data_IF_966559736680
#
_entry.id   IF_966559736680
#
_cell.length_a   1.000
_cell.length_b   1.000
_cell.length_c   1.000
_cell.angle_alpha   90.00
_cell.angle_beta   90.00
_cell.angle_gamma   90.00
#
_symmetry.space_group_name_H-M   'P 1'
#
loop_
_entity.id
_entity.type
_entity.pdbx_description
1 polymer ?
#
# COMPACT_ATOMS: atom_id res chain seq x y z
N UNK A 1 -17.52 -16.15 -16.97
CA UNK A 1 -16.48 -16.63 -17.94
C UNK A 1 -15.88 -15.42 -18.76
N UNK A 2 -16.82 -14.29 -19.29
CA UNK A 2 -16.06 -13.28 -20.01
C UNK A 2 -15.23 -11.97 -19.46
N UNK A 3 -15.71 -12.31 -18.11
CA UNK A 3 -15.26 -11.45 -16.72
C UNK A 3 -13.47 -11.60 -16.55
N UNK A 4 -13.66 -13.48 -16.26
CA UNK A 4 -12.00 -13.97 -16.21
C UNK A 4 -11.41 -13.86 -17.46
N UNK A 5 -11.75 -13.46 -18.22
CA UNK A 5 -10.75 -13.56 -20.02
C UNK A 5 -10.45 -11.84 -19.67
N UNK A 6 -10.99 -10.97 -19.16
CA UNK A 6 -10.58 -9.76 -19.17
C UNK A 6 -9.41 -9.43 -18.32
N UNK A 7 -9.10 -10.11 -16.74
CA UNK A 7 -8.65 -9.67 -15.60
C UNK A 7 -7.13 -10.57 -15.94
N UNK A 8 -7.28 -11.64 -16.53
CA UNK A 8 -5.94 -12.73 -16.95
C UNK A 8 -5.45 -11.74 -18.33
N UNK A 9 -6.18 -10.94 -18.99
CA UNK A 9 -4.77 -10.46 -20.31
C UNK A 9 -4.45 -8.95 -19.65
N UNK A 10 -5.20 -8.53 -18.76
CA UNK A 10 -4.45 -7.23 -17.39
C UNK A 10 -3.34 -7.63 -17.01
N UNK A 11 -3.00 -8.92 -16.43
CA UNK A 11 -2.21 -9.51 -15.83
C UNK A 11 -0.99 -9.46 -16.49
N UNK A 12 -1.44 -10.32 -17.21
CA UNK A 12 -0.44 -10.85 -18.54
C UNK A 12 0.04 -9.31 -19.67
N UNK A 13 -0.40 -8.14 -19.92
CA UNK A 13 0.09 -7.27 -19.85
C UNK A 13 0.57 -6.15 -19.12
N UNK A 14 0.38 -6.09 -17.99
CA UNK A 14 1.14 -5.93 -16.60
C UNK A 14 2.70 -6.38 -16.64
N UNK A 15 2.60 -7.91 -16.61
CA UNK A 15 3.60 -8.09 -16.52
C UNK A 15 4.43 -7.96 -17.96
N UNK A 16 4.04 -8.17 -18.92
CA UNK A 16 4.91 -7.81 -19.88
C UNK A 16 5.52 -6.73 -19.88
N UNK A 17 5.07 -5.62 -19.88
CA UNK A 17 5.19 -4.09 -19.52
C UNK A 17 6.42 -3.95 -18.66
N UNK A 18 6.21 -4.68 -17.64
CA UNK A 18 6.97 -4.55 -15.98
C UNK A 18 8.62 -5.60 -16.64
N UNK A 19 8.09 -6.74 -17.18
CA UNK A 19 9.68 -7.45 -18.12
C UNK A 19 10.46 -6.37 -18.88
N UNK A 20 9.47 -5.88 -20.06
CA UNK A 20 9.85 -4.56 -21.17
C UNK A 20 10.73 -3.75 -20.42
N UNK A 21 10.57 -3.30 -18.86
CA UNK A 21 10.69 -1.68 -18.39
C UNK A 21 12.14 -2.40 -17.88
N UNK A 22 12.46 -3.88 -17.42
CA UNK A 22 13.49 -3.84 -16.64
C UNK A 22 14.53 -4.31 -17.66
N UNK A 23 13.86 -4.82 -19.17
CA UNK A 23 14.85 -4.97 -20.28
C UNK A 23 15.53 -3.50 -20.30
N UNK A 24 14.64 -2.43 -21.05
CA UNK A 24 15.30 -1.52 -21.03
C UNK A 24 16.03 -1.22 -19.75
N UNK A 25 15.96 -0.87 -18.77
CA UNK A 25 16.67 -0.34 -17.16
C UNK A 25 18.09 -1.41 -17.82
N UNK A 26 18.04 -2.51 -17.78
CA UNK A 26 19.93 -3.49 -17.99
C UNK A 26 20.02 -3.14 -19.21
N UNK A 27 19.27 -2.88 -19.60
CA UNK A 27 20.39 -2.45 -21.50
C UNK A 27 21.40 -1.09 -21.25
N UNK A 28 20.35 -0.36 -20.79
CA UNK A 28 20.94 0.92 -20.46
C UNK A 28 22.34 1.20 -19.20
N UNK A 29 22.03 0.28 -18.73
CA UNK A 29 23.12 -0.26 -17.33
C UNK A 29 24.44 -0.66 -18.11
N UNK A 30 24.11 -1.88 -18.97
CA UNK A 30 25.30 -2.64 -19.46
C UNK A 30 25.73 -1.80 -20.71
N UNK A 31 24.75 -0.80 -21.37
CA UNK A 31 25.55 0.62 -22.04
C UNK A 31 26.47 1.56 -20.92
N UNK A 32 25.99 1.76 -19.81
CA UNK A 32 26.80 2.75 -19.44
C UNK A 32 28.07 2.28 -18.49
N UNK A 33 27.85 0.80 -17.80
CA UNK A 33 28.66 0.30 -17.22
C UNK A 33 29.67 -0.59 -17.50
N UNK A 34 29.46 -1.35 -19.15
CA UNK A 34 29.75 -2.49 -19.16
C UNK A 34 30.73 -2.39 -20.84
N UNK A 35 29.79 -1.52 -21.58
CA UNK A 35 30.57 -0.76 -23.13
C UNK A 35 31.29 0.18 -22.72
N UNK A 36 32.17 0.58 -23.44
CA UNK A 36 33.44 1.03 -23.52
C UNK A 36 32.87 2.49 -24.60
N UNK A 37 31.86 3.25 -24.10
CA UNK A 37 30.90 4.19 -24.72
C UNK A 37 32.04 5.50 -24.64
N UNK A 38 32.16 6.41 -26.14
CA UNK A 38 33.25 7.87 -26.26
C UNK A 38 32.71 8.53 -24.93
N UNK A 39 31.70 8.22 -24.66
CA UNK A 39 30.78 9.53 -24.27
C UNK A 39 31.32 8.59 -22.21
N UNK A 40 31.26 7.72 -21.90
CA UNK A 40 31.70 7.36 -20.32
C UNK A 40 32.41 6.47 -20.11
N UNK A 41 33.75 6.91 -19.95
CA UNK A 41 34.91 6.34 -20.10
C UNK A 41 34.96 5.11 -18.41
N UNK A 42 33.86 4.98 -18.05
CA UNK A 42 34.72 4.32 -16.47
C UNK A 42 34.06 2.40 -17.25
N UNK A 43 35.37 1.95 -17.52
CA UNK A 43 35.26 0.49 -17.56
C UNK A 43 35.00 -0.15 -15.85
N UNK A 44 34.40 -0.81 -15.56
CA UNK A 44 34.47 -0.67 -14.25
C UNK A 44 35.09 -1.77 -13.60
N UNK A 45 36.76 -1.72 -12.86
CA UNK A 45 37.38 -2.61 -12.36
C UNK A 45 36.57 -3.68 -11.58
N UNK A 46 37.44 -4.88 -11.06
CA UNK A 46 37.05 -5.46 -10.33
C UNK A 46 36.92 -4.93 -8.99
N UNK A 47 37.39 -3.77 -8.30
CA UNK A 47 36.83 -3.12 -7.39
C UNK A 47 35.93 -2.40 -7.47
N UNK A 48 35.56 -2.12 -8.44
CA UNK A 48 34.11 -1.34 -8.94
C UNK A 48 32.64 -2.29 -9.17
N UNK A 49 32.78 -3.31 -9.14
CA UNK A 49 31.83 -4.45 -9.36
C UNK A 49 31.53 -4.79 -7.94
N UNK A 50 32.33 -5.11 -7.22
CA UNK A 50 32.13 -5.01 -5.47
C UNK A 50 31.14 -4.23 -5.27
N UNK A 51 31.08 -2.51 -5.42
CA UNK A 51 30.67 -1.50 -5.27
C UNK A 51 29.41 -1.58 -5.32
N UNK A 52 29.00 -2.00 -7.03
CA UNK A 52 28.08 -1.97 -7.74
C UNK A 52 26.85 -3.29 -6.68
N UNK A 53 27.93 -4.74 -6.36
CA UNK A 53 27.50 -5.59 -5.55
C UNK A 53 26.98 -4.75 -4.10
N UNK A 54 27.07 -3.86 -3.46
CA UNK A 54 26.76 -2.84 -2.09
C UNK A 54 25.69 -2.40 -2.74
N UNK A 55 25.30 -2.00 -3.76
CA UNK A 55 24.65 -0.66 -4.40
C UNK A 55 23.16 -1.35 -4.34
N UNK A 56 23.25 -2.42 -4.61
CA UNK A 56 21.90 -3.27 -5.36
C UNK A 56 21.49 -4.11 -4.32
N UNK A 57 22.39 -4.33 -3.21
CA UNK A 57 21.41 -4.77 -1.73
C UNK A 57 20.68 -3.83 -1.15
N UNK A 58 21.85 -2.14 -1.17
CA UNK A 58 20.48 -1.67 -1.05
C UNK A 58 19.74 -0.94 -1.26
N UNK A 59 19.61 -0.70 -2.68
CA UNK A 59 18.42 -0.21 -3.49
C UNK A 59 16.92 -1.47 -3.48
N UNK A 60 17.77 -2.58 -3.35
CA UNK A 60 16.70 -4.24 -3.01
C UNK A 60 16.34 -3.92 -1.83
N UNK A 61 16.99 -3.99 -0.66
CA UNK A 61 16.71 -3.97 0.74
C UNK A 61 15.61 -2.49 0.68
N UNK A 62 16.01 -1.43 0.20
CA UNK A 62 15.19 -0.12 0.26
C UNK A 62 13.33 -0.18 -0.46
N UNK A 63 13.84 -0.82 -1.47
CA UNK A 63 12.42 -1.36 -2.29
C UNK A 63 11.43 -2.43 -1.33
N UNK A 64 12.28 -3.53 -1.02
CA UNK A 64 11.29 -4.36 0.34
C UNK A 64 11.22 -3.64 1.60
N UNK A 65 11.37 -3.03 2.27
CA UNK A 65 10.98 -2.35 2.92
C UNK A 65 9.78 -1.33 2.57
N UNK A 66 10.07 -0.30 1.65
CA UNK A 66 8.65 0.43 0.60
C UNK A 66 7.73 -0.99 0.67
N UNK A 67 7.68 -1.84 0.10
CA UNK A 67 6.30 -2.67 -0.32
C UNK A 67 5.98 -3.25 1.13
N UNK A 68 7.09 -3.44 2.12
CA UNK A 68 6.16 -3.64 3.98
C UNK A 68 5.37 -2.86 4.19
N UNK A 69 5.57 -1.32 4.03
CA UNK A 69 5.15 -0.19 4.43
C UNK A 69 4.25 0.07 3.63
N UNK A 70 3.99 0.01 2.17
CA UNK A 70 2.45 -0.78 1.53
C UNK A 70 1.77 -1.41 1.92
N UNK A 71 2.07 -2.61 2.24
CA UNK A 71 1.35 -3.90 2.80
C UNK A 71 0.42 -3.15 4.45
N UNK A 72 0.99 -2.68 4.97
CA UNK A 72 0.66 -1.95 6.12
C UNK A 72 -0.28 -1.17 5.79
N UNK A 73 0.09 0.20 5.37
CA UNK A 73 -0.92 1.05 4.56
C UNK A 73 -2.13 0.22 4.58
N UNK A 74 -2.13 -0.39 3.33
CA UNK A 74 -3.47 -1.20 2.26
C UNK A 74 -3.75 -2.15 3.63
N UNK A 75 -3.40 -2.34 4.30
CA UNK A 75 -4.26 -3.32 5.28
C UNK A 75 -5.41 -1.98 6.18
N UNK A 76 -4.50 -0.94 6.48
CA UNK A 76 -5.25 0.15 7.34
C UNK A 76 -6.31 0.58 6.59
N UNK A 77 -6.00 0.63 5.37
CA UNK A 77 -7.26 1.12 4.09
C UNK A 77 -8.36 0.19 4.23
N UNK A 78 -8.22 -1.08 4.42
CA UNK A 78 -9.01 -2.43 4.25
C UNK A 78 -9.85 -1.99 5.00
N UNK A 79 -9.27 -2.51 6.58
CA UNK A 79 -9.84 -1.85 7.86
C UNK A 79 -10.89 -0.88 7.86
N UNK A 80 -10.53 0.58 7.18
CA UNK A 80 -11.71 1.13 6.95
C UNK A 80 -12.44 0.91 6.18
N UNK A 81 -11.82 0.45 5.14
CA UNK A 81 -13.69 0.12 4.32
C UNK A 81 -14.60 -1.17 4.30
N UNK A 82 -14.04 -2.21 5.40
CA UNK A 82 -14.85 -3.24 6.49
C UNK A 82 -15.42 -2.52 7.31
N UNK A 83 -14.92 -1.35 8.06
CA UNK A 83 -15.59 -0.46 9.00
C UNK A 83 -16.71 0.38 8.31
N UNK A 84 -16.18 1.02 7.55
CA UNK A 84 -17.88 1.46 6.69
C UNK A 84 -18.78 1.04 6.38
N UNK A 85 -18.41 -0.54 5.71
CA UNK A 85 -19.41 -1.74 5.75
C UNK A 85 -19.60 -1.76 6.95
N UNK A 86 -19.20 -2.08 8.25
CA UNK A 86 -20.09 -2.32 8.96
C UNK A 86 -21.07 -1.30 9.54
N UNK A 87 -20.66 0.05 9.56
CA UNK A 87 -21.33 1.07 9.56
C UNK A 87 -22.61 1.46 8.75
N UNK A 88 -22.57 0.87 7.62
CA UNK A 88 -23.55 0.47 6.22
C UNK A 88 -24.39 -0.39 7.27
N UNK A 89 -23.93 -1.75 7.27
CA UNK A 89 -25.28 -2.78 7.93
C UNK A 89 -25.63 -1.98 9.54
N UNK A 90 -25.18 -1.44 10.43
CA UNK A 90 -25.47 -1.02 11.51
C UNK A 90 -26.36 0.36 10.76
N UNK A 91 -26.83 0.87 9.98
CA UNK A 91 -27.97 1.94 9.65
C UNK A 91 -28.72 0.87 8.66
N UNK A 92 -28.69 0.07 8.38
CA UNK A 92 -29.45 -0.95 7.51
C UNK A 92 -30.20 -1.46 8.50
N UNK A 93 -29.92 -2.06 9.73
CA UNK A 93 -30.32 -2.57 10.70
C UNK A 93 -31.01 -1.69 11.97
N UNK A 94 -30.92 -0.33 12.01
CA UNK A 94 -31.34 0.83 12.40
C UNK A 94 -32.67 1.07 11.50
N UNK A 95 -32.34 1.15 10.13
CA UNK A 95 -33.90 1.37 9.72
C UNK A 95 -34.57 -0.07 9.71
N UNK A 96 -34.06 -0.99 9.61
CA UNK A 96 -35.04 -2.17 9.82
C UNK A 96 -36.16 -1.59 11.39
N UNK A 97 -35.42 -1.60 11.66
CA UNK A 97 -35.64 -1.43 13.59
C UNK A 97 -36.75 -0.43 13.72
N UNK A 98 -36.52 0.67 12.90
CA UNK A 98 -37.46 1.70 13.07
C UNK A 98 -38.74 1.82 12.09
N UNK A 99 -38.50 0.71 10.86
CA UNK A 99 -39.49 0.46 10.12
C UNK A 99 -40.61 -0.39 10.70
N UNK A 100 -40.33 -1.88 11.75
CA UNK A 100 -40.54 -2.28 12.41
C UNK A 100 -41.74 -1.82 13.86
N UNK A 101 -41.25 -0.54 13.79
CA UNK A 101 -42.13 0.33 14.79
C UNK A 101 -43.85 0.80 14.52
N UNK A 102 -43.21 1.34 13.07
CA UNK A 102 -44.57 1.26 12.18
C UNK A 102 -45.19 0.32 11.51
N UNK A 103 -44.69 -0.92 11.11
CA UNK A 103 -45.39 -2.21 11.01
C UNK A 103 -46.74 -2.63 11.54
N UNK A 104 -47.20 -2.92 10.37
CA UNK A 104 -49.03 -3.47 10.97
C UNK A 104 -49.49 -3.69 11.84
N UNK A 105 -48.59 -5.13 12.51
CA UNK A 105 -48.90 -5.75 14.04
C UNK A 105 -48.49 -4.64 15.03
N UNK A 106 -48.02 -2.94 14.83
CA UNK A 106 -48.48 -1.87 16.01
C UNK A 106 -49.46 -0.68 15.42
N UNK A 107 -49.19 -0.66 14.17
CA UNK A 107 -50.33 0.61 13.57
C UNK A 107 -51.26 -0.38 12.80
N UNK A 108 -51.65 -1.18 13.74
CA UNK A 108 -53.20 -1.61 13.74
C UNK A 108 -54.08 -1.15 13.35
N UNK A 109 -55.44 -1.14 12.34
CA UNK A 109 -56.38 -0.50 12.15
C UNK A 109 -57.03 -0.77 12.75
N UNK A 110 -57.62 0.48 13.21
CA UNK A 110 -59.26 0.33 13.98
C UNK A 110 -60.42 -1.14 13.74
N UNK A 111 -60.19 -1.09 12.19
CA UNK A 111 -60.94 -2.52 12.10
C UNK A 111 -60.90 -3.83 12.73
N UNK A 112 -59.50 -3.76 12.66
CA UNK A 112 -59.07 -5.26 12.96
C UNK A 112 -59.56 -6.17 13.46
N UNK A 113 -59.40 -7.55 13.39
CA UNK A 113 -59.75 -8.57 14.65
C UNK A 113 -58.83 -8.46 16.03
N UNK A 114 -57.36 -8.47 15.72
CA UNK A 114 -56.24 -8.26 16.67
C UNK A 114 -56.83 -7.59 17.66
N UNK A 115 -57.33 -6.43 17.39
CA UNK A 115 -57.53 -5.06 18.16
C UNK A 115 -58.70 -5.35 19.15
N UNK A 116 -59.75 -6.46 18.49
CA UNK A 116 -60.72 -6.96 19.94
C UNK A 116 -60.57 -7.26 20.91
N UNK A 117 -59.39 -8.14 21.03
CA UNK A 117 -58.51 -8.53 21.93
C UNK A 117 -57.92 -7.80 23.10
N UNK A 118 -57.56 -7.01 22.76
CA UNK A 118 -56.58 -5.73 23.96
C UNK A 118 -56.96 -5.15 24.61
N UNK A 119 -56.90 -4.25 25.75
CA UNK A 119 -57.60 -3.35 26.17
C UNK A 119 -57.30 -1.81 25.67
N UNK A 120 -58.38 -1.28 26.28
CA UNK A 120 -58.58 -0.18 25.77
C UNK A 120 -57.57 0.69 25.90
N UNK A 121 -56.32 0.68 27.49
CA UNK A 121 -55.65 1.43 27.41
C UNK A 121 -54.38 0.99 26.65
N UNK A 122 -54.44 -0.12 26.38
CA UNK A 122 -53.32 -0.45 25.11
C UNK A 122 -53.05 -0.19 24.00
N UNK A 123 -54.37 0.22 23.43
CA UNK A 123 -54.85 0.44 22.44
C UNK A 123 -54.38 1.86 21.94
N UNK A 124 -55.06 2.71 23.10
CA UNK A 124 -54.36 3.99 22.93
C UNK A 124 -52.83 4.34 22.89
N UNK A 125 -52.19 3.46 23.89
CA UNK A 125 -50.70 3.73 23.62
C UNK A 125 -50.47 3.07 22.11
N UNK A 126 -50.73 2.41 21.50
CA UNK A 126 -50.56 1.81 20.42
C UNK A 126 -50.55 2.78 19.19
N UNK A 127 -52.06 3.61 19.35
CA UNK A 127 -52.05 4.80 18.37
C UNK A 127 -51.07 5.64 18.82
N UNK A 128 -50.92 6.32 20.09
CA UNK A 128 -50.42 7.54 19.97
C UNK A 128 -48.90 7.18 19.81
N UNK A 129 -48.34 5.51 19.75
CA UNK A 129 -46.69 5.35 19.23
C UNK A 129 -46.86 5.05 17.82
N UNK A 130 -47.72 4.64 17.09
CA UNK A 130 -47.74 4.45 15.53
C UNK A 130 -47.78 6.16 15.19
N UNK A 131 -48.87 7.07 15.57
CA UNK A 131 -48.46 8.39 14.94
C UNK A 131 -46.61 9.07 14.91
N UNK A 132 -46.32 8.99 16.15
CA UNK A 132 -44.92 9.65 16.19
C UNK A 132 -44.20 8.70 15.39
N UNK A 133 -44.22 7.10 15.58
CA UNK A 133 -42.92 6.54 14.51
C UNK A 133 -43.38 6.10 13.14
N UNK A 134 -44.49 6.47 12.58
CA UNK A 134 -44.67 7.15 11.31
C UNK A 134 -44.28 8.23 11.00
N UNK A 135 -44.31 8.96 11.43
CA UNK A 135 -43.57 10.31 11.54
C UNK A 135 -42.20 10.45 11.30
N UNK A 136 -41.41 9.39 12.01
CA UNK A 136 -39.48 9.45 11.85
C UNK A 136 -39.23 8.06 11.01
N UNK A 137 -40.48 7.34 10.42
CA UNK A 137 -40.13 6.10 9.55
C UNK A 137 -38.89 6.20 8.55
N UNK A 138 -37.74 5.96 7.90
CA UNK A 138 -37.22 6.38 7.22
C UNK A 138 -38.05 5.22 5.41
N UNK A 139 -37.36 6.14 4.89
CA UNK A 139 -37.85 6.55 3.58
C UNK A 139 -37.43 4.95 2.81
N UNK A 140 -36.94 4.01 3.17
CA UNK A 140 -36.11 2.42 2.96
C UNK A 140 -35.93 1.92 4.34
N UNK A 141 -36.69 0.54 4.07
CA UNK A 141 -36.46 -0.49 5.13
C UNK A 141 -35.04 -1.15 5.25
N UNK A 142 -34.50 -1.39 3.87
CA UNK A 142 -32.83 -1.60 3.51
C UNK A 142 -31.57 -0.85 3.12
N UNK A 143 -32.26 0.66 3.27
CA UNK A 143 -31.16 1.47 2.75
C UNK A 143 -29.70 1.71 3.86
N UNK A 144 -28.66 1.70 3.12
CA UNK A 144 -27.81 1.95 4.07
C UNK A 144 -27.13 3.73 3.87
N UNK A 145 -28.52 4.62 3.98
CA UNK A 145 -28.14 5.97 4.37
C UNK A 145 -29.00 5.86 5.76
N UNK A 146 -28.21 7.12 6.60
CA UNK A 146 -28.96 7.60 7.70
C UNK A 146 -30.24 8.80 7.22
N UNK A 147 -31.36 7.68 8.19
CA UNK A 147 -32.25 9.18 7.43
C UNK A 147 -32.52 10.02 8.66
N UNK A 148 -32.44 11.38 8.15
CA UNK A 148 -32.16 12.25 8.93
C UNK A 148 -33.21 12.67 10.29
N UNK A 149 -34.24 12.02 9.89
CA UNK A 149 -35.67 12.36 10.56
C UNK A 149 -35.53 11.16 11.76
N UNK A 150 -34.71 10.13 11.15
CA UNK A 150 -34.74 9.00 12.41
C UNK A 150 -33.74 9.68 13.34
N UNK A 151 -32.34 9.98 12.75
CA UNK A 151 -31.42 10.58 13.71
C UNK A 151 -31.62 11.21 14.47
N UNK A 152 -32.34 12.55 13.97
CA UNK A 152 -32.62 13.66 14.75
C UNK A 152 -33.41 13.20 16.04
N UNK A 153 -34.43 12.21 15.93
CA UNK A 153 -35.51 11.83 16.65
C UNK A 153 -34.89 11.16 17.94
N UNK A 154 -34.16 10.42 17.61
CA UNK A 154 -33.02 9.33 18.26
C UNK A 154 -32.09 10.47 19.71
N UNK A 155 -31.23 11.50 18.56
CA UNK A 155 -30.32 12.48 19.40
C UNK A 155 -31.45 13.01 20.19
N UNK A 156 -32.47 13.48 19.94
CA UNK A 156 -33.40 14.35 21.25
C UNK A 156 -33.89 13.35 22.05
N UNK A 157 -34.57 12.03 21.99
CA UNK A 157 -34.64 10.93 22.72
C UNK A 157 -33.90 9.83 23.42
N UNK A 158 -32.64 10.32 23.80
CA UNK A 158 -31.78 9.54 24.40
C UNK A 158 -31.73 8.15 25.55
N UNK A 159 -33.16 8.16 26.12
CA UNK A 159 -33.73 6.87 26.83
C UNK A 159 -34.77 5.79 26.13
N UNK A 160 -35.10 4.96 25.85
CA UNK A 160 -35.98 4.36 26.01
C UNK A 160 -37.22 4.21 26.26
N UNK A 161 -38.70 5.07 25.82
CA UNK A 161 -39.92 5.41 26.30
C UNK A 161 -40.47 4.26 27.35
N UNK A 162 -41.09 4.05 28.22
CA UNK A 162 -41.02 2.85 29.00
C UNK A 162 -42.92 2.52 28.50
N UNK A 163 -43.26 1.43 27.70
CA UNK A 163 -44.55 1.04 27.04
C UNK A 163 -45.10 0.48 28.22
N UNK A 164 -46.15 0.05 28.50
CA UNK A 164 -47.34 -0.62 29.02
C UNK A 164 -47.34 -2.10 28.56
N UNK A 165 -47.71 -1.70 27.08
CA UNK A 165 -47.77 -2.99 26.19
C UNK A 165 -46.24 -3.93 25.58
N UNK A 166 -46.13 -5.13 26.01
CA UNK A 166 -44.58 -5.54 25.97
C UNK A 166 -44.21 -5.64 24.26
N UNK A 167 -44.87 -6.26 23.29
CA UNK A 167 -44.59 -6.05 21.83
C UNK A 167 -44.42 -4.89 21.78
N UNK A 168 -44.70 -3.44 21.87
CA UNK A 168 -44.00 -2.50 21.83
C UNK A 168 -42.92 -1.91 22.45
N UNK A 169 -42.54 -2.37 24.13
CA UNK A 169 -41.46 -2.43 24.34
C UNK A 169 -40.42 -3.07 24.34
N UNK A 170 -40.48 -3.88 23.82
CA UNK A 170 -39.60 -4.89 22.94
C UNK A 170 -38.82 -4.32 21.61
N UNK A 171 -39.75 -3.81 20.98
CA UNK A 171 -39.36 -3.54 19.36
C UNK A 171 -38.86 -2.19 19.59
N UNK A 172 -39.29 -0.92 20.34
CA UNK A 172 -38.60 0.19 21.25
C UNK A 172 -37.30 -0.45 21.67
N UNK A 173 -37.06 -0.98 22.67
CA UNK A 173 -35.72 -1.78 23.26
C UNK A 173 -34.66 -2.31 21.75
N UNK A 174 -35.36 -2.70 21.02
CA UNK A 174 -34.36 -3.55 19.73
C UNK A 174 -34.04 -1.85 19.03
N UNK A 175 -34.65 -0.47 18.68
CA UNK A 175 -34.91 0.23 18.18
C UNK A 175 -33.45 0.74 18.68
N UNK A 176 -33.10 1.21 20.20
CA UNK A 176 -32.39 1.67 21.09
C UNK A 176 -31.07 0.89 21.40
N UNK A 177 -31.05 -0.27 21.00
CA UNK A 177 -29.82 -1.27 20.95
C UNK A 177 -29.45 -1.09 19.57
N UNK A 178 -29.90 -0.85 18.63
CA UNK A 178 -29.62 -0.65 16.76
C UNK A 178 -29.18 0.70 17.04
N UNK A 179 -29.46 1.91 18.19
CA UNK A 179 -28.99 3.04 18.38
C UNK A 179 -27.84 3.16 18.94
N UNK A 180 -27.52 2.27 19.76
CA UNK A 180 -26.04 2.33 20.66
C UNK A 180 -25.13 1.50 19.57
N UNK A 181 -25.74 0.43 18.91
CA UNK A 181 -24.27 -0.39 18.08
C UNK A 181 -23.85 0.70 17.05
N UNK A 182 -24.71 1.70 16.34
CA UNK A 182 -24.48 2.54 15.17
C UNK A 182 -23.83 3.56 15.71
N UNK A 183 -24.33 4.10 17.46
CA UNK A 183 -23.25 5.15 17.68
C UNK A 183 -21.79 4.83 18.29
N UNK A 184 -21.66 3.05 18.40
CA UNK A 184 -20.30 2.54 18.26
C UNK A 184 -19.40 3.02 17.49
N UNK A 185 -20.32 2.15 16.15
CA UNK A 185 -19.96 2.19 15.19
C UNK A 185 -19.20 3.61 14.31
N UNK A 186 -19.57 4.34 14.63
CA UNK A 186 -19.67 5.81 14.16
C UNK A 186 -18.21 6.30 15.48
N UNK A 187 -18.59 6.13 15.99
CA UNK A 187 -17.03 6.18 16.60
C UNK A 187 -15.92 5.58 16.05
N UNK A 188 -15.92 4.43 15.84
CA UNK A 188 -14.95 3.68 15.63
C UNK A 188 -14.58 4.11 14.08
N UNK A 189 -15.55 4.45 13.31
CA UNK A 189 -14.97 5.14 11.46
C UNK A 189 -14.58 6.01 11.78
N UNK A 190 -14.65 6.80 12.96
CA UNK A 190 -14.06 8.48 12.97
C UNK A 190 -13.05 8.80 13.66
N UNK A 191 -12.36 7.48 14.63
CA UNK A 191 -10.95 7.35 15.22
C UNK A 191 -10.06 7.10 13.64
N UNK A 192 -10.90 5.91 13.17
CA UNK A 192 -9.79 5.01 12.32
C UNK A 192 -9.54 6.31 10.83
N UNK A 193 -10.40 7.18 10.45
CA UNK A 193 -10.89 8.38 9.44
C UNK A 193 -9.93 9.02 9.55
N UNK A 194 -9.20 9.37 10.80
CA UNK A 194 -7.95 10.71 11.06
C UNK A 194 -7.00 10.13 10.64
N UNK A 195 -6.49 8.86 10.62
CA UNK A 195 -5.41 8.06 10.45
C UNK A 195 -4.95 7.92 8.77
N UNK A 196 -6.15 7.52 8.18
CA UNK A 196 -6.33 7.15 6.97
C UNK A 196 -5.53 8.20 5.79
N UNK A 197 -6.34 9.30 5.84
CA UNK A 197 -6.34 10.66 4.93
C UNK A 197 -4.82 11.22 4.68
N UNK A 198 -3.99 10.80 6.14
CA UNK A 198 -2.47 10.70 5.61
C UNK A 198 -1.46 9.62 4.60
N UNK A 199 -2.06 8.68 4.84
CA UNK A 199 -1.88 7.83 4.09
C UNK A 199 -1.81 7.65 2.52
N UNK A 200 -3.21 7.86 2.58
CA UNK A 200 -3.38 7.68 0.57
C UNK A 200 -2.74 8.26 -0.27
N UNK A 201 -2.51 9.78 0.31
CA UNK A 201 -1.41 10.27 -1.23
C UNK A 201 -0.31 10.12 -0.98
N UNK A 202 0.54 9.43 0.59
CA UNK A 202 2.14 8.93 0.35
C UNK A 202 1.83 7.49 -0.11
N UNK A 203 1.37 6.81 -0.29
CA UNK A 203 1.29 4.98 -0.63
C UNK A 203 0.99 5.10 -2.16
N UNK A 204 0.31 5.70 -2.63
CA UNK A 204 0.25 5.79 -4.26
C UNK A 204 1.54 5.98 -4.82
N UNK A 205 2.51 7.52 -4.26
CA UNK A 205 3.55 8.01 -5.09
C UNK A 205 5.03 6.82 -4.83
N UNK A 206 4.72 6.15 -3.24
CA UNK A 206 5.70 5.18 -2.59
C UNK A 206 5.37 3.98 -3.93
N UNK A 207 4.15 3.40 -4.35
CA UNK A 207 4.25 2.43 -5.43
C UNK A 207 5.15 2.24 -6.56
N UNK A 208 5.21 3.43 -7.02
CA UNK A 208 5.95 3.06 -8.09
C UNK A 208 7.53 3.93 -8.32
N UNK A 209 7.74 4.41 -6.81
CA UNK A 209 9.28 4.15 -6.54
C UNK A 209 9.62 2.94 -6.02
N UNK A 210 9.02 2.12 -5.36
CA UNK A 210 9.31 0.64 -4.64
C UNK A 210 9.36 -0.23 -5.81
N UNK A 211 8.51 -0.43 -6.92
CA UNK A 211 8.94 -1.07 -8.19
C UNK A 211 9.99 -0.51 -8.92
N UNK A 212 9.86 0.60 -9.09
CA UNK A 212 10.97 1.23 -9.98
C UNK A 212 12.92 1.29 -9.35
N UNK A 213 12.70 0.87 -7.77
CA UNK A 213 14.18 0.95 -7.51
C UNK A 213 14.07 -0.88 -7.12
N UNK A 214 12.87 -1.80 -7.31
CA UNK A 214 13.14 -3.00 -7.57
C UNK A 214 13.65 -3.54 -8.93
N UNK A 215 13.40 -3.09 -10.06
CA UNK A 215 13.75 -3.53 -11.34
C UNK A 215 15.08 -2.54 -11.49
N UNK A 216 15.58 -1.50 -10.79
CA UNK A 216 17.33 -0.98 -10.74
C UNK A 216 17.83 -2.09 -10.50
N UNK A 217 17.54 -2.91 -8.81
CA UNK A 217 18.07 -3.54 -8.28
C UNK A 217 18.23 -5.06 -9.04
N UNK A 218 17.10 -5.31 -9.72
CA UNK A 218 17.61 -6.81 -10.79
C UNK A 218 18.24 -6.35 -11.49
N UNK A 219 17.91 -5.46 -12.23
CA UNK A 219 18.93 -4.71 -13.43
C UNK A 219 20.18 -4.63 -13.33
N UNK A 220 20.61 -3.80 -11.79
CA UNK A 220 21.90 -3.94 -11.61
C UNK A 220 22.79 -5.21 -10.97
N UNK A 221 22.03 -6.26 -10.95
CA UNK A 221 22.57 -7.56 -10.08
C UNK A 221 22.39 -8.39 -12.10
N UNK A 222 22.02 -8.21 -13.18
CA UNK A 222 22.53 -8.87 -14.10
C UNK A 222 23.59 -8.37 -14.97
N UNK A 223 23.16 -6.69 -15.21
CA UNK A 223 24.24 -6.14 -15.45
C UNK A 223 26.17 -6.67 -14.81
N UNK A 224 25.64 -6.81 -13.36
CA UNK A 224 27.20 -7.16 -12.88
C UNK A 224 27.54 -8.63 -13.17
N UNK A 225 26.45 -9.35 -13.18
CA UNK A 225 26.79 -10.83 -14.23
C UNK A 225 27.58 -10.83 -15.51
N UNK A 226 27.05 -9.98 -16.24
CA UNK A 226 27.19 -10.03 -17.77
C UNK A 226 28.82 -9.17 -17.04
N UNK A 227 28.92 -8.14 -16.19
CA UNK A 227 29.69 -7.80 -16.18
C UNK A 227 31.52 -8.45 -15.94
N UNK A 228 31.09 -8.99 -14.64
CA UNK A 228 32.38 -10.35 -14.07
C UNK A 228 32.40 -11.60 -15.27
N UNK A 229 31.53 -11.66 -15.60
CA UNK A 229 31.65 -12.90 -17.15
C UNK A 229 32.80 -12.05 -18.28
N UNK A 230 32.32 -11.06 -18.65
CA UNK A 230 33.24 -10.32 -19.41
C UNK A 230 34.73 -9.77 -19.45
N UNK A 231 34.65 -9.32 -18.16
CA UNK A 231 36.09 -9.34 -17.13
C UNK A 231 36.69 -10.55 -17.31
N UNK A 232 36.48 -11.43 -16.78
CA UNK A 232 37.35 -13.14 -17.15
C UNK A 232 37.24 -13.55 -18.63
N UNK A 233 36.80 -13.55 -19.18
CA UNK A 233 36.64 -13.31 -21.48
C UNK A 233 37.25 -11.87 -21.76
N UNK A 234 38.09 -11.51 -21.36
CA UNK A 234 38.56 -10.35 -21.54
C UNK A 234 39.13 -9.12 -20.60
N UNK A 235 40.24 -9.82 -20.02
CA UNK A 235 41.19 -9.39 -19.41
C UNK A 235 41.73 -8.05 -19.59
N UNK A 236 41.23 -6.82 -18.90
CA UNK A 236 42.33 -5.59 -19.18
C UNK A 236 43.84 -5.83 -19.09
N UNK A 237 44.16 -5.56 -20.41
CA UNK A 237 45.75 -5.73 -20.72
C UNK A 237 46.45 -4.89 -19.85
N UNK A 238 45.96 -3.86 -19.24
CA UNK A 238 47.04 -3.21 -17.61
C UNK A 238 47.33 -4.08 -16.67
N UNK A 239 47.33 -5.25 -16.80
CA UNK A 239 47.99 -6.61 -15.52
C UNK A 239 48.47 -7.37 -16.76
N UNK A 240 48.92 -6.93 -17.95
CA UNK A 240 50.54 -7.41 -18.28
C UNK A 240 52.01 -6.87 -16.78
N UNK A 241 51.85 -7.59 -15.77
CA UNK A 241 52.72 -7.67 -15.23
C UNK A 241 54.09 -7.83 -16.03
N UNK A 242 54.95 -7.08 -16.27
CA UNK A 242 56.04 -7.34 -16.80
C UNK A 242 56.88 -9.15 -16.89
N UNK A 243 57.08 -9.63 -17.60
CA UNK A 243 57.69 -10.99 -17.20
C UNK A 243 59.00 -10.44 -15.83
N UNK A 244 58.11 -11.17 -14.96
CA UNK A 244 59.09 -11.23 -13.65
C UNK A 244 60.13 -12.12 -14.04
N UNK A 245 61.37 -11.60 -14.21
CA UNK A 245 62.53 -11.99 -14.27
C UNK A 245 62.87 -12.54 -12.56
N UNK A 246 63.20 -13.62 -12.60
CA UNK A 246 63.58 -14.69 -11.30
C UNK A 246 64.39 -13.36 -10.34
N UNK A 247 63.65 -12.78 -9.12
CA UNK A 247 64.77 -12.90 -8.27
C UNK A 247 63.77 -12.57 -7.07
N UNK A 248 63.84 -13.06 -6.11
CA UNK A 248 63.72 -13.26 -4.70
C UNK A 248 62.31 -14.19 -3.53
N UNK A 249 62.15 -14.71 -3.33
CA UNK A 249 61.12 -15.72 -2.69
C UNK A 249 60.51 -14.79 -1.50
N UNK A 250 61.38 -13.76 -1.10
CA UNK A 250 60.59 -13.18 0.28
C UNK A 250 59.69 -12.14 0.19
N UNK A 251 59.01 -11.46 -1.16
CA UNK A 251 58.04 -11.00 -1.39
C UNK A 251 56.71 -11.29 -1.31
N UNK A 252 56.48 -12.16 -1.64
CA UNK A 252 55.16 -12.42 -1.84
C UNK A 252 54.17 -12.55 -0.23
N UNK A 253 54.35 -12.81 0.49
CA UNK A 253 53.68 -12.93 1.99
C UNK A 253 53.08 -11.46 2.07
N UNK A 254 53.59 -9.86 1.18
CA UNK A 254 52.98 -8.74 1.80
C UNK A 254 52.04 -8.41 0.64
N UNK A 255 51.66 -8.78 -0.52
CA UNK A 255 50.33 -9.09 -1.31
C UNK A 255 48.98 -9.88 -0.73
N UNK A 256 49.56 -10.70 -0.09
CA UNK A 256 48.42 -11.84 0.27
C UNK A 256 48.03 -10.95 1.68
N UNK A 257 48.81 -10.65 2.31
CA UNK A 257 48.59 -10.10 3.62
C UNK A 257 48.00 -8.87 3.80
N UNK A 258 47.90 -7.45 2.63
CA UNK A 258 47.56 -6.65 2.35
C UNK A 258 46.23 -7.17 2.10
N UNK A 259 46.06 -8.05 1.01
CA UNK A 259 44.49 -8.43 0.32
C UNK A 259 43.36 -8.98 1.60
N UNK A 260 44.07 -10.32 2.58
CA UNK A 260 43.75 -10.86 3.66
C UNK A 260 43.04 -9.59 4.72
N UNK A 261 43.88 -8.32 4.92
CA UNK A 261 43.53 -7.35 5.88
C UNK A 261 42.16 -6.73 4.94
N UNK A 262 42.58 -5.90 3.84
CA UNK A 262 41.17 -5.37 3.53
C UNK A 262 39.77 -6.70 3.48
N UNK A 263 40.17 -7.66 3.10
CA UNK A 263 38.84 -8.35 3.04
C UNK A 263 38.03 -8.26 4.59
N UNK A 264 38.96 -8.46 5.80
CA UNK A 264 38.69 -8.43 7.16
C UNK A 264 37.69 -7.25 7.21
N UNK A 265 38.51 -5.92 6.92
CA UNK A 265 38.31 -4.76 7.10
C UNK A 265 36.13 -4.59 6.51
N UNK A 266 36.52 -4.86 5.43
CA UNK A 266 35.22 -5.27 4.31
C UNK A 266 34.14 -5.86 5.05
N UNK A 267 34.60 -7.06 5.58
CA UNK A 267 33.25 -8.22 6.45
C UNK A 267 33.21 -7.51 8.01
N UNK A 268 33.88 -6.79 8.41
CA UNK A 268 33.93 -6.18 9.84
C UNK A 268 32.45 -5.03 9.11
N UNK A 269 32.93 -4.40 8.42
CA UNK A 269 31.70 -3.20 7.79
C UNK A 269 30.30 -3.67 7.57
N UNK A 270 30.53 -5.28 6.93
CA UNK A 270 29.28 -5.59 6.61
C UNK A 270 28.51 -6.36 8.02
N UNK A 271 29.40 -7.01 9.00
CA UNK A 271 28.29 -7.31 10.32
C UNK A 271 28.07 -5.84 10.73
N UNK A 272 29.28 -4.96 10.79
CA UNK A 272 28.52 -3.69 11.30
C UNK A 272 26.91 -3.19 10.72
N UNK A 273 26.69 -3.21 9.31
CA UNK A 273 26.06 -2.60 8.38
C UNK A 273 24.40 -3.76 9.19
N UNK A 274 24.52 -5.34 8.78
CA UNK A 274 24.08 -6.02 9.26
C UNK A 274 23.02 -5.91 10.60
N UNK A 275 24.02 -5.54 11.28
CA UNK A 275 23.75 -5.29 13.24
C UNK A 275 22.99 -3.80 13.10
N UNK A 276 22.82 -2.94 12.22
CA UNK A 276 22.72 -1.39 12.08
C UNK A 276 21.33 -1.94 11.54
N UNK A 277 20.99 -2.46 10.27
CA UNK A 277 19.82 -2.76 9.83
C UNK A 277 18.52 -3.83 10.69
N UNK A 278 19.41 -4.86 11.56
CA UNK A 278 18.80 -5.89 12.16
C UNK A 278 17.87 -4.83 13.71
N UNK A 279 18.87 -3.87 14.05
CA UNK A 279 17.98 -2.64 14.94
C UNK A 279 17.51 -1.82 14.40
N UNK A 280 17.49 -1.63 13.14
CA UNK A 280 16.45 -0.58 12.24
C UNK A 280 15.37 -1.39 12.58
N UNK A 281 15.46 -2.61 11.83
CA UNK A 281 14.09 -3.91 11.92
C UNK A 281 13.58 -4.13 13.37
N UNK A 282 14.10 -3.69 14.10
CA UNK A 282 13.66 -3.95 15.54
C UNK A 282 13.11 -2.95 16.00
N UNK A 283 14.06 -1.31 15.70
CA UNK A 283 13.17 -0.45 15.80
C UNK A 283 12.13 0.09 15.02
N UNK A 284 11.69 -0.53 14.08
CA UNK A 284 10.61 -0.30 13.49
C UNK A 284 9.21 -1.02 13.68
N UNK A 285 9.33 -2.06 14.81
CA UNK A 285 8.26 -2.29 15.00
C UNK A 285 7.42 -1.87 16.44
N UNK A 286 8.54 -0.17 16.66
CA UNK A 286 7.70 0.28 17.82
C UNK A 286 6.66 1.33 16.82
N UNK A 287 5.84 1.27 17.22
CA UNK A 287 4.70 2.60 16.22
C UNK A 287 4.68 3.86 16.65
N UNK A 288 5.54 4.53 17.58
CA UNK A 288 5.82 5.86 17.70
C UNK A 288 6.87 6.21 17.21
N UNK A 289 8.25 5.50 16.37
CA UNK A 289 9.16 5.63 15.40
C UNK A 289 8.57 5.36 14.38
N UNK A 290 7.78 4.81 13.53
CA UNK A 290 7.43 4.88 12.63
C UNK A 290 7.20 6.13 11.81
N UNK A 291 6.24 6.74 13.11
CA UNK A 291 5.60 8.01 13.03
C UNK A 291 7.01 9.05 12.62
N UNK A 292 7.86 8.80 13.22
CA UNK A 292 9.32 9.52 13.26
C UNK A 292 9.77 9.08 11.81
N UNK A 293 10.09 8.22 11.21
CA UNK A 293 10.46 7.37 10.10
C UNK A 293 9.42 8.01 8.81
N UNK A 294 8.13 8.16 9.05
CA UNK A 294 7.36 8.79 8.25
C UNK A 294 7.72 10.06 8.21
N UNK A 295 7.67 10.98 8.76
CA UNK A 295 8.28 12.47 8.82
C UNK A 295 9.19 12.92 8.33
N UNK A 296 10.43 11.60 8.27
CA UNK A 296 11.47 11.64 7.66
C UNK A 296 11.31 11.17 6.04
N UNK A 297 10.40 10.37 5.67
CA UNK A 297 10.39 10.20 3.99
C UNK A 297 9.50 11.39 3.59
N UNK A 298 8.57 11.93 4.06
CA UNK A 298 8.11 13.14 4.40
C UNK A 298 9.32 14.10 3.43
N UNK A 299 10.33 14.47 3.89
CA UNK A 299 11.43 14.81 4.00
C UNK A 299 12.28 14.62 2.35
N UNK A 300 12.28 13.22 2.33
CA UNK A 300 12.84 12.80 1.05
C UNK A 300 11.42 12.73 -0.27
N UNK A 301 10.42 12.99 -0.26
CA UNK A 301 9.05 13.94 -0.79
C UNK A 301 9.89 14.75 -1.34
N UNK A 302 10.56 15.83 -1.01
CA UNK A 302 10.82 17.03 -1.52
C UNK A 302 11.81 16.85 -2.16
N UNK A 303 12.40 15.34 -2.85
CA UNK A 303 13.54 14.78 -3.61
C UNK A 303 12.74 14.05 -4.74
N UNK A 304 11.37 13.83 -4.32
CA UNK A 304 10.66 13.35 -5.71
C UNK A 304 10.26 14.20 -7.02
N UNK A 305 9.71 15.20 -7.04
CA UNK A 305 10.08 16.17 -8.10
C UNK A 305 10.92 15.97 -9.13
N UNK A 306 12.17 15.82 -8.45
CA UNK A 306 13.67 15.64 -8.98
C UNK A 306 14.14 14.48 -9.55
N UNK A 307 13.87 13.59 -8.80
CA UNK A 307 13.49 12.28 -9.73
C UNK A 307 12.83 12.14 -10.60
N UNK A 308 11.24 12.13 -10.43
CA UNK A 308 10.58 12.74 -11.50
C UNK A 308 10.67 13.30 -12.88
N UNK A 309 11.37 14.29 -12.67
CA UNK A 309 11.68 15.04 -13.48
C UNK A 309 13.17 14.58 -14.55
N UNK A 310 13.60 13.68 -13.43
CA UNK A 310 14.63 12.99 -14.20
C UNK A 310 14.51 11.54 -15.19
N UNK A 311 13.04 10.89 -14.56
CA UNK A 311 12.65 9.73 -15.33
C UNK A 311 11.37 9.97 -16.24
N UNK A 312 10.81 11.19 -16.40
CA UNK A 312 9.91 12.03 -17.32
C UNK A 312 11.00 12.38 -18.56
N UNK A 313 12.25 13.07 -18.22
CA UNK A 313 13.65 13.49 -19.09
C UNK A 313 13.99 11.84 -20.12
N UNK A 314 13.83 10.72 -19.27
CA UNK A 314 14.63 9.36 -19.60
C UNK A 314 13.65 8.70 -20.67
N UNK A 315 11.60 8.72 -20.00
CA UNK A 315 10.96 8.39 -20.99
C UNK A 315 10.94 9.38 -22.34
N UNK A 316 10.84 10.55 -22.31
CA UNK A 316 11.16 11.21 -23.42
C UNK A 316 12.16 10.89 -24.40
N UNK A 317 13.32 10.73 -23.91
CA UNK A 317 14.33 10.25 -24.48
C UNK A 317 14.22 9.15 -24.97
N UNK A 318 13.45 8.06 -24.10
CA UNK A 318 13.28 6.89 -25.16
C UNK A 318 12.55 6.93 -26.10
N UNK A 319 11.42 7.87 -26.08
CA UNK A 319 10.58 7.44 -26.90
C UNK A 319 11.04 8.55 -28.53
N UNK A 320 12.14 10.02 -27.98
CA UNK A 320 13.00 10.32 -29.35
C UNK A 320 13.75 9.03 -29.48
N UNK A 321 14.23 8.74 -29.22
CA UNK A 321 14.94 7.40 -29.80
C UNK A 321 14.38 5.83 -30.53
N UNK A 322 13.72 5.83 -29.84
CA UNK A 322 12.24 5.01 -30.93
C UNK A 322 11.48 5.24 -32.05
N UNK A 323 11.45 6.85 -31.81
CA UNK A 323 10.84 7.45 -32.86
C UNK A 323 12.25 7.93 -34.23
N UNK A 324 13.41 7.77 -33.74
CA UNK A 324 14.47 7.80 -34.49
C UNK A 324 14.57 6.53 -35.06
N UNK A 325 14.65 5.49 -33.88
CA UNK A 325 14.68 4.13 -34.59
C UNK A 325 13.70 3.51 -35.99
N UNK A 326 13.05 4.08 -35.81
CA UNK A 326 11.47 3.89 -36.27
C UNK A 326 11.70 4.43 -38.07
N UNK A 327 12.10 6.01 -38.15
CA UNK A 327 12.56 6.43 -39.10
C UNK A 327 14.08 6.53 -39.96
N UNK A 328 15.20 5.88 -39.05
CA UNK A 328 15.89 5.02 -39.76
C UNK A 328 15.57 3.51 -40.06
N UNK A 329 14.41 3.01 -39.85
CA UNK A 329 14.09 1.75 -40.67
C UNK A 329 13.60 1.52 -41.58
N UNK A 330 12.14 2.76 -41.55
CA UNK A 330 11.74 3.40 -42.81
C UNK A 330 12.14 4.10 -43.85
N UNK A 331 13.93 4.36 -43.64
CA UNK A 331 14.27 5.65 -44.63
C UNK A 331 15.31 4.30 -45.19
N UNK A 332 14.96 3.59 -45.91
CA UNK A 332 15.73 2.20 -46.43
C UNK A 332 14.02 1.72 -47.78
#
# INVERSE_FOLDING_TARGET
MFMEQETVTQMALTVALAVSGIAFIYLVLCWALVWKSKLAPMRIGEIGWKRVDYIWIIIGSLALLIHILQTEANIKIAERDMEESFGRLAIQSLNIAATNLSDPDICVPSTAPARKNLAKEDIAELDAACEVFTKIRPLSRTGTEPDVKLIIYLTKHTTAPNYSNHTLSERVKSLYHSWANYLQQLDLISQTGGQVLTYENTISTSEYIASFLLACAIALRLAKVTGEIRLKTHPIESSKKPPVDNKDPDSAPSELKTSARELRLSAQELKLSATNLTKAADQLKNPSKFDTLQTRLANIEKLIPYVYWMLAGSACISVAIALLLQRVLTGA
#
